data_IF_471113753511
#
_entry.id   IF_471113753511
#
_cell.length_a   1.000
_cell.length_b   1.000
_cell.length_c   1.000
_cell.angle_alpha   90.00
_cell.angle_beta   90.00
_cell.angle_gamma   90.00
#
_symmetry.space_group_name_H-M   'P 1'
#
loop_
_entity.id
_entity.type
_entity.pdbx_description
1 polymer ?
#
# COMPACT_ATOMS: atom_id res chain seq x y z
N UNK A 1 18.75 55.14 15.86
CA UNK A 1 17.30 54.50 16.91
C UNK A 1 16.60 53.77 15.79
N UNK A 2 16.90 52.49 14.95
CA UNK A 2 16.18 51.46 15.27
C UNK A 2 15.17 51.23 15.10
N UNK A 3 14.58 50.62 14.58
CA UNK A 3 13.72 49.42 14.65
C UNK A 3 12.60 48.73 13.39
N UNK A 4 13.55 48.52 12.08
CA UNK A 4 12.58 47.60 11.05
C UNK A 4 12.52 46.31 11.36
N UNK A 5 11.85 46.34 12.27
CA UNK A 5 11.25 44.41 12.24
C UNK A 5 11.46 43.47 11.18
N UNK A 6 12.52 42.70 10.63
CA UNK A 6 12.53 41.64 10.54
C UNK A 6 11.57 40.96 10.01
N UNK A 7 10.73 40.80 9.13
CA UNK A 7 9.87 39.71 8.66
C UNK A 7 10.45 38.46 8.68
N UNK A 8 9.56 37.29 10.00
CA UNK A 8 9.83 36.17 10.26
C UNK A 8 9.62 34.97 9.28
N UNK A 9 9.55 35.10 8.05
CA UNK A 9 9.04 33.97 7.32
C UNK A 9 10.33 34.24 6.28
N UNK A 10 11.58 34.77 6.39
CA UNK A 10 12.27 33.73 5.37
C UNK A 10 12.58 32.79 5.42
N UNK A 11 11.86 31.55 4.47
CA UNK A 11 12.62 30.48 4.32
C UNK A 11 13.68 30.44 3.72
N UNK A 12 14.54 29.19 4.54
CA UNK A 12 15.97 29.34 4.17
C UNK A 12 16.70 29.58 2.80
N UNK A 13 16.02 29.28 1.85
CA UNK A 13 16.39 29.66 0.21
C UNK A 13 16.40 30.79 -0.09
N UNK A 14 15.31 31.69 -0.16
CA UNK A 14 15.09 33.08 -0.55
C UNK A 14 14.87 32.81 -2.12
N UNK A 15 14.32 31.11 -2.36
CA UNK A 15 13.08 30.78 -3.11
C UNK A 15 11.56 31.21 -3.22
N UNK A 16 10.83 32.17 -3.94
CA UNK A 16 9.25 32.41 -4.07
C UNK A 16 8.34 30.93 -3.41
N UNK A 17 7.68 30.92 -2.86
CA UNK A 17 6.69 29.97 -2.72
C UNK A 17 5.50 30.48 -3.77
N UNK A 18 5.34 29.05 -3.84
CA UNK A 18 3.64 28.97 -4.70
C UNK A 18 2.99 30.13 -4.57
N UNK A 19 2.31 29.96 -3.02
CA UNK A 19 2.11 31.44 -2.75
C UNK A 19 1.86 32.69 -3.14
N UNK A 20 3.47 32.87 -3.52
CA UNK A 20 4.02 34.40 -3.84
C UNK A 20 4.05 34.13 -5.34
N UNK A 21 4.27 33.37 -6.18
CA UNK A 21 3.85 32.99 -7.43
C UNK A 21 2.36 33.35 -7.36
N UNK A 22 1.13 32.84 -7.06
CA UNK A 22 -0.18 33.32 -7.33
C UNK A 22 -0.98 34.92 -6.64
N UNK A 23 0.05 35.09 -5.73
CA UNK A 23 -0.18 36.56 -5.37
C UNK A 23 0.38 37.18 -6.55
N UNK A 24 1.50 37.18 -6.99
CA UNK A 24 2.51 37.97 -8.45
C UNK A 24 1.62 38.27 -9.29
N UNK A 25 0.29 37.05 -9.67
CA UNK A 25 -0.49 37.08 -10.96
C UNK A 25 -1.43 37.75 -10.83
N UNK A 26 -2.10 38.38 -9.22
CA UNK A 26 -3.24 39.11 -9.05
C UNK A 26 -2.94 40.65 -8.68
N UNK A 27 -1.34 40.80 -8.73
CA UNK A 27 -1.43 42.47 -8.41
C UNK A 27 -1.29 43.59 -9.27
N UNK A 28 -2.34 44.36 -8.95
CA UNK A 28 -2.39 45.41 -10.37
C UNK A 28 -1.62 46.71 -9.77
N UNK A 29 0.14 46.77 -10.14
CA UNK A 29 0.32 47.74 -9.64
C UNK A 29 2.27 47.05 -10.21
N UNK A 30 3.24 47.80 -10.33
CA UNK A 30 4.68 47.84 -10.88
C UNK A 30 5.58 46.89 -10.21
N UNK A 31 4.99 46.05 -9.39
CA UNK A 31 5.78 44.82 -8.31
C UNK A 31 5.61 43.79 -9.81
N UNK A 32 7.39 42.96 -9.92
CA UNK A 32 8.04 42.15 -10.42
C UNK A 32 7.13 41.02 -10.79
N UNK A 33 6.56 40.64 -11.98
CA UNK A 33 5.87 39.53 -11.99
C UNK A 33 6.85 37.76 -11.77
N UNK A 34 6.43 37.10 -10.97
CA UNK A 34 7.51 35.73 -10.86
C UNK A 34 7.58 34.84 -12.26
N UNK A 35 8.52 35.24 -12.97
CA UNK A 35 8.33 34.57 -14.02
C UNK A 35 9.20 32.71 -13.65
N UNK A 36 8.19 31.64 -13.98
CA UNK A 36 8.86 30.67 -13.82
C UNK A 36 9.83 30.27 -15.26
N UNK A 37 10.61 29.65 -15.21
CA UNK A 37 11.79 29.33 -15.98
C UNK A 37 10.59 27.98 -17.05
N UNK A 38 11.32 28.77 -18.29
CA UNK A 38 10.45 28.06 -19.24
C UNK A 38 11.11 26.90 -19.62
N UNK A 39 10.52 25.96 -18.74
CA UNK A 39 10.63 24.23 -19.00
C UNK A 39 10.09 23.30 -20.51
N UNK A 40 9.02 24.30 -21.31
CA UNK A 40 8.76 24.27 -22.06
C UNK A 40 8.71 24.33 -23.79
N UNK A 41 9.86 25.37 -24.08
CA UNK A 41 10.02 25.93 -25.05
C UNK A 41 11.09 25.30 -26.16
N UNK A 42 11.87 24.52 -24.91
CA UNK A 42 13.01 23.26 -25.55
C UNK A 42 12.79 22.42 -26.82
N UNK A 43 11.34 21.70 -25.99
CA UNK A 43 10.48 20.51 -26.82
C UNK A 43 9.90 21.27 -28.28
N UNK A 44 10.10 22.96 -28.16
CA UNK A 44 9.21 23.19 -29.86
C UNK A 44 9.86 24.00 -30.27
N UNK A 45 11.15 23.90 -30.16
CA UNK A 45 12.18 25.31 -31.54
C UNK A 45 13.01 23.93 -32.48
N UNK A 46 12.67 22.04 -31.94
CA UNK A 46 13.77 21.95 -32.83
C UNK A 46 12.67 21.37 -34.05
N UNK A 47 11.42 22.01 -34.73
CA UNK A 47 10.71 21.82 -35.41
C UNK A 47 10.44 23.25 -36.34
N UNK A 48 10.82 23.70 -36.57
CA UNK A 48 11.14 25.07 -37.30
C UNK A 48 11.99 25.75 -37.54
N UNK A 49 13.45 25.51 -38.39
CA UNK A 49 14.13 26.23 -38.95
C UNK A 49 15.19 25.49 -39.83
N UNK A 50 14.89 25.02 -41.36
CA UNK A 50 15.38 25.68 -42.52
C UNK A 50 14.77 25.01 -43.40
N UNK A 51 14.01 26.69 -44.27
CA UNK A 51 14.79 27.12 -44.84
C UNK A 51 14.06 27.23 -46.85
N UNK A 52 13.12 27.09 -47.17
CA UNK A 52 13.35 28.08 -48.57
C UNK A 52 13.87 27.46 -49.74
N UNK A 53 12.66 27.06 -51.22
CA UNK A 53 12.59 26.85 -52.15
C UNK A 53 13.78 25.92 -53.30
N UNK A 54 13.47 25.48 -54.13
CA UNK A 54 14.26 24.15 -54.32
C UNK A 54 15.40 24.93 -56.13
N UNK A 55 16.98 23.81 -56.16
CA UNK A 55 17.72 24.25 -57.43
C UNK A 55 17.70 22.49 -57.26
N UNK A 56 17.76 22.49 -58.65
CA UNK A 56 17.74 21.05 -59.57
C UNK A 56 19.74 20.82 -59.47
N UNK A 57 19.77 19.54 -59.28
CA UNK A 57 20.41 18.73 -60.13
C UNK A 57 20.92 17.36 -59.37
N UNK A 58 21.25 16.30 -59.88
CA UNK A 58 21.19 14.77 -59.38
C UNK A 58 22.46 14.64 -59.20
N UNK A 59 22.47 13.50 -58.08
CA UNK A 59 23.78 12.18 -58.47
C UNK A 59 23.61 11.31 -57.24
N UNK A 60 23.44 10.13 -57.68
CA UNK A 60 23.42 8.44 -56.67
C UNK A 60 22.96 8.09 -55.68
N UNK A 61 22.48 7.23 -55.62
CA UNK A 61 21.77 6.39 -53.98
C UNK A 61 23.08 5.76 -53.62
N UNK A 62 22.88 5.83 -51.90
CA UNK A 62 23.21 4.85 -50.82
C UNK A 62 22.21 5.43 -49.96
N UNK A 63 21.81 4.57 -49.78
CA UNK A 63 20.34 3.64 -48.47
C UNK A 63 21.29 3.42 -47.52
N UNK A 64 21.69 4.20 -46.42
CA UNK A 64 22.05 3.40 -44.69
C UNK A 64 20.98 2.42 -44.15
N UNK A 65 21.03 1.65 -44.05
CA UNK A 65 20.01 0.32 -43.43
C UNK A 65 19.47 1.58 -42.46
N UNK A 66 18.13 0.80 -42.23
CA UNK A 66 17.33 0.92 -41.22
C UNK A 66 17.68 0.20 -39.86
N UNK A 67 18.60 0.89 -38.77
CA UNK A 67 18.88 0.73 -37.47
C UNK A 67 17.75 0.09 -36.89
N UNK A 68 17.17 -1.07 -36.53
CA UNK A 68 15.98 -1.48 -35.95
C UNK A 68 16.28 -1.51 -34.67
N UNK A 69 15.93 -0.49 -33.84
CA UNK A 69 16.30 -0.29 -32.58
C UNK A 69 15.22 -1.37 -31.87
N UNK A 70 15.76 -2.62 -31.92
CA UNK A 70 15.14 -3.75 -31.32
C UNK A 70 15.30 -3.58 -29.86
N UNK A 71 14.28 -3.17 -28.97
CA UNK A 71 14.18 -3.83 -27.74
C UNK A 71 14.58 -4.67 -27.03
N UNK A 72 15.94 -5.11 -26.52
CA UNK A 72 16.70 -5.97 -25.80
C UNK A 72 15.76 -5.60 -24.62
N UNK A 73 15.12 -6.72 -24.16
CA UNK A 73 14.65 -6.62 -22.90
C UNK A 73 15.94 -6.41 -21.82
N UNK A 74 15.80 -5.68 -21.24
CA UNK A 74 17.33 -4.94 -20.57
C UNK A 74 17.27 -6.37 -19.43
N UNK A 75 18.78 -7.07 -20.22
CA UNK A 75 18.82 -8.16 -18.87
C UNK A 75 18.60 -7.84 -17.73
N UNK A 76 18.07 -8.57 -16.48
CA UNK A 76 17.99 -7.87 -15.17
C UNK A 76 19.46 -7.85 -14.67
N UNK A 77 20.41 -6.84 -14.43
CA UNK A 77 21.30 -6.72 -13.63
C UNK A 77 20.86 -7.09 -12.36
N UNK A 78 21.52 -8.68 -12.21
CA UNK A 78 21.55 -9.11 -10.79
C UNK A 78 21.77 -8.49 -10.08
N UNK A 79 21.21 -8.09 -8.73
CA UNK A 79 21.67 -7.09 -7.75
C UNK A 79 23.11 -7.70 -7.50
N UNK A 80 23.56 -6.53 -6.67
CA UNK A 80 25.02 -6.97 -6.50
C UNK A 80 25.02 -7.73 -5.33
N UNK A 81 25.99 -8.56 -5.39
CA UNK A 81 25.74 -9.95 -4.20
C UNK A 81 25.26 -9.41 -2.89
N UNK A 82 24.30 -9.68 -2.21
CA UNK A 82 24.46 -8.92 -1.09
C UNK A 82 25.11 -9.64 -0.36
N UNK A 83 26.06 -9.32 0.72
CA UNK A 83 26.84 -10.84 1.67
C UNK A 83 25.98 -11.23 2.64
N UNK A 84 26.09 -12.35 2.68
CA UNK A 84 25.06 -13.70 3.24
C UNK A 84 24.92 -12.97 4.78
N UNK A 85 23.58 -12.75 5.12
CA UNK A 85 23.21 -11.62 6.33
C UNK A 85 23.60 -12.43 8.04
N UNK A 86 24.26 -13.33 8.20
CA UNK A 86 24.76 -14.48 9.13
C UNK A 86 24.89 -13.55 10.33
N UNK A 87 25.37 -12.23 10.23
CA UNK A 87 25.94 -11.54 11.73
C UNK A 87 24.33 -10.75 11.91
N UNK A 88 23.23 -10.53 10.97
CA UNK A 88 22.04 -9.79 11.22
C UNK A 88 21.08 -11.49 11.96
N UNK A 89 21.32 -12.80 11.09
CA UNK A 89 20.92 -13.66 11.82
C UNK A 89 21.37 -14.28 13.22
N UNK A 90 22.43 -14.38 13.71
CA UNK A 90 23.13 -14.27 14.85
C UNK A 90 22.74 -13.18 15.81
N UNK A 91 22.71 -11.86 15.30
CA UNK A 91 22.39 -11.28 16.35
C UNK A 91 20.73 -10.91 16.78
N UNK A 92 19.89 -12.04 15.60
CA UNK A 92 18.27 -12.04 15.88
C UNK A 92 18.41 -13.44 16.86
N UNK A 93 19.61 -14.28 16.78
CA UNK A 93 19.51 -15.66 17.77
C UNK A 93 19.56 -15.30 18.86
N UNK A 94 20.73 -14.61 19.05
CA UNK A 94 21.41 -13.87 20.04
C UNK A 94 19.85 -13.54 21.40
N UNK A 95 19.50 -12.28 20.52
CA UNK A 95 18.30 -11.57 20.66
C UNK A 95 16.81 -12.88 21.84
N UNK A 96 16.97 -13.84 20.75
CA UNK A 96 15.87 -15.16 21.32
C UNK A 96 16.49 -15.49 22.86
N UNK A 97 17.11 -16.01 22.49
CA UNK A 97 18.32 -16.13 23.56
C UNK A 97 17.94 -15.39 24.86
N UNK A 98 18.32 -14.22 24.81
CA UNK A 98 17.80 -13.46 25.63
C UNK A 98 16.34 -13.75 26.03
N UNK A 99 15.37 -13.39 25.27
CA UNK A 99 14.46 -13.29 25.27
C UNK A 99 13.91 -14.17 26.05
N UNK A 100 14.04 -15.30 26.43
CA UNK A 100 14.14 -16.73 26.52
C UNK A 100 14.25 -16.77 28.36
N UNK A 101 15.33 -16.20 28.81
CA UNK A 101 16.05 -16.02 29.77
C UNK A 101 14.88 -15.23 30.78
N UNK A 102 14.30 -14.19 29.98
CA UNK A 102 13.17 -13.50 30.47
C UNK A 102 11.95 -13.88 30.76
N UNK A 103 11.40 -15.43 30.33
CA UNK A 103 10.27 -15.47 30.25
C UNK A 103 10.31 -16.43 31.48
N UNK A 104 9.13 -16.73 32.26
CA UNK A 104 8.94 -17.10 33.41
C UNK A 104 8.91 -18.68 33.28
N UNK A 105 9.50 -19.37 34.09
CA UNK A 105 9.82 -18.94 35.37
C UNK A 105 11.39 -18.03 35.14
N UNK A 106 11.37 -17.10 36.23
CA UNK A 106 12.94 -16.05 35.27
C UNK A 106 14.26 -16.75 35.71
N UNK A 107 14.76 -17.24 35.26
CA UNK A 107 15.96 -18.32 35.22
C UNK A 107 17.14 -17.55 36.03
N UNK A 108 17.21 -16.25 34.96
CA UNK A 108 18.70 -15.66 35.08
C UNK A 108 18.71 -13.78 34.30
N UNK A 109 18.28 -13.13 34.99
CA UNK A 109 18.12 -11.71 34.25
C UNK A 109 18.96 -11.30 33.57
N UNK A 110 20.27 -11.55 34.59
CA UNK A 110 21.69 -10.94 34.07
C UNK A 110 21.92 -11.36 32.98
N UNK A 111 21.74 -12.81 32.73
CA UNK A 111 22.67 -13.49 31.28
C UNK A 111 21.26 -13.24 29.96
N UNK A 112 20.16 -12.79 30.16
CA UNK A 112 19.31 -11.77 29.71
C UNK A 112 19.61 -10.56 29.05
N UNK A 113 19.71 -10.00 29.87
CA UNK A 113 20.58 -8.34 29.71
C UNK A 113 21.94 -9.10 28.45
N UNK A 114 23.15 -9.41 29.36
CA UNK A 114 24.23 -9.98 28.48
C UNK A 114 23.92 -10.23 27.20
N UNK A 115 23.36 -11.06 27.18
CA UNK A 115 22.41 -11.58 25.33
C UNK A 115 21.88 -10.37 24.50
N UNK A 116 20.93 -9.59 25.36
CA UNK A 116 21.04 -8.35 24.74
C UNK A 116 21.64 -7.58 24.43
N UNK A 117 22.75 -6.83 24.68
CA UNK A 117 23.70 -6.22 24.69
C UNK A 117 24.57 -6.98 23.79
N UNK A 118 24.90 -8.54 23.44
CA UNK A 118 26.01 -8.89 22.22
C UNK A 118 24.94 -8.65 21.23
N UNK A 119 23.38 -8.96 21.25
CA UNK A 119 22.79 -8.70 19.93
C UNK A 119 22.92 -7.48 19.38
N UNK A 120 22.77 -6.51 20.21
CA UNK A 120 22.72 -5.22 20.13
C UNK A 120 24.38 -5.02 19.58
N UNK A 121 25.22 -5.51 19.87
CA UNK A 121 26.79 -5.01 19.38
C UNK A 121 26.91 -5.38 17.92
N UNK A 122 26.45 -7.54 18.01
CA UNK A 122 26.34 -7.65 16.34
C UNK A 122 25.59 -7.47 15.24
N UNK A 123 24.57 -6.53 16.12
CA UNK A 123 23.70 -5.48 14.82
C UNK A 123 24.84 -4.80 14.54
N UNK A 124 24.89 -3.88 14.88
CA UNK A 124 25.51 -2.45 14.97
C UNK A 124 27.12 -2.99 13.84
N UNK A 125 27.56 -3.96 14.84
CA UNK A 125 28.13 -4.65 13.51
C UNK A 125 28.15 -5.61 11.95
N UNK A 126 26.84 -5.68 11.75
CA UNK A 126 25.85 -6.04 10.69
C UNK A 126 25.47 -4.76 9.82
N UNK A 127 25.34 -3.54 10.55
CA UNK A 127 25.02 -2.66 9.56
C UNK A 127 26.08 -1.92 9.36
N UNK A 128 27.85 -1.74 10.11
CA UNK A 128 28.55 -0.80 10.02
C UNK A 128 29.10 -1.86 8.54
N UNK A 129 29.24 -3.08 7.89
CA UNK A 129 29.32 -3.53 7.30
C UNK A 129 28.47 -3.83 6.17
N UNK A 130 27.28 -2.74 6.23
CA UNK A 130 26.15 -2.97 5.26
C UNK A 130 25.60 -4.45 4.87
N UNK A 131 25.42 -4.72 5.45
CA UNK A 131 24.52 -6.19 5.38
C UNK A 131 22.86 -5.77 5.34
N UNK A 132 22.55 -4.48 5.72
CA UNK A 132 21.40 -3.47 5.95
C UNK A 132 21.96 -2.56 4.82
N UNK A 133 21.76 -2.93 3.07
CA UNK A 133 21.14 -2.10 2.11
C UNK A 133 19.79 -1.46 1.77
N UNK A 134 19.42 -0.53 2.39
CA UNK A 134 18.15 -0.46 1.13
C UNK A 134 18.28 -0.55 -0.55
N UNK A 135 16.92 -0.90 -0.47
CA UNK A 135 17.08 -1.38 -2.13
C UNK A 135 17.15 -0.02 -2.77
N UNK A 136 17.60 0.10 -4.09
CA UNK A 136 17.68 1.19 -4.70
C UNK A 136 16.39 1.33 -5.05
N UNK A 137 16.04 2.93 -5.43
CA UNK A 137 14.47 3.23 -5.26
C UNK A 137 14.20 2.58 -6.95
N UNK A 138 12.71 2.02 -6.60
CA UNK A 138 12.10 1.47 -8.46
C UNK A 138 12.51 2.71 -9.01
N UNK A 139 12.94 2.48 -10.49
CA UNK A 139 12.85 3.26 -11.46
C UNK A 139 11.23 4.17 -11.63
N UNK A 140 11.54 5.76 -11.41
CA UNK A 140 10.36 6.40 -11.37
C UNK A 140 9.95 5.88 -12.45
N UNK A 141 8.36 4.91 -12.96
CA UNK A 141 7.54 4.55 -14.04
C UNK A 141 7.71 5.96 -14.85
N UNK A 142 8.74 6.44 -15.79
CA UNK A 142 8.23 7.16 -16.90
C UNK A 142 6.67 7.51 -17.58
N UNK A 143 5.98 6.27 -17.29
CA UNK A 143 4.84 6.05 -18.03
C UNK A 143 3.96 7.73 -17.40
N UNK A 144 3.40 8.12 -18.47
CA UNK A 144 2.49 9.60 -18.13
C UNK A 144 1.00 8.58 -17.84
N UNK A 145 0.26 9.21 -16.84
CA UNK A 145 -0.67 8.71 -16.66
C UNK A 145 -1.60 9.58 -18.04
N UNK A 146 -2.13 8.42 -18.31
CA UNK A 146 -3.13 9.46 -19.37
C UNK A 146 -4.08 10.22 -19.52
N UNK A 147 -4.54 10.34 -17.55
CA UNK A 147 -5.77 11.37 -17.27
C UNK A 147 -6.95 11.46 -18.04
N UNK A 148 -7.21 9.66 -18.28
CA UNK A 148 -8.04 9.28 -18.92
C UNK A 148 -9.23 8.54 -18.32
N UNK A 149 -10.57 9.20 -18.06
CA UNK A 149 -11.78 8.81 -17.42
C UNK A 149 -13.29 8.63 -18.11
N UNK A 150 -14.02 8.10 -17.78
CA UNK A 150 -15.16 7.32 -17.92
C UNK A 150 -16.28 8.91 -17.91
N UNK A 151 -16.73 9.70 -18.48
CA UNK A 151 -17.70 10.34 -17.71
C UNK A 151 -18.61 9.93 -17.60
N UNK A 152 -19.45 9.34 -17.82
CA UNK A 152 -20.98 8.42 -17.88
C UNK A 152 -20.96 7.86 -16.40
N UNK A 153 -20.21 6.82 -16.42
CA UNK A 153 -19.98 6.34 -15.29
C UNK A 153 -19.92 7.35 -13.69
N UNK A 154 -18.50 8.23 -14.28
CA UNK A 154 -18.26 9.04 -13.14
C UNK A 154 -19.65 9.59 -12.84
N UNK A 155 -20.30 10.29 -13.58
CA UNK A 155 -21.67 11.31 -13.33
C UNK A 155 -22.82 10.48 -12.51
N UNK A 156 -23.20 9.51 -12.79
CA UNK A 156 -23.81 7.58 -12.68
C UNK A 156 -23.11 7.41 -10.71
N UNK A 157 -21.99 7.44 -10.61
CA UNK A 157 -21.48 7.27 -10.19
C UNK A 157 -21.53 8.42 -8.06
N UNK A 158 -21.12 9.46 -9.08
CA UNK A 158 -21.39 10.73 -7.96
C UNK A 158 -23.30 10.71 -7.88
N UNK A 159 -23.64 10.72 -8.98
CA UNK A 159 -25.69 10.54 -8.52
C UNK A 159 -25.64 9.46 -7.60
N UNK A 160 -25.17 8.39 -7.39
CA UNK A 160 -25.56 7.01 -6.78
C UNK A 160 -24.83 7.36 -5.40
N UNK A 161 -23.61 8.38 -5.11
CA UNK A 161 -23.05 8.58 -3.87
C UNK A 161 -23.83 9.28 -2.98
N UNK A 162 -24.17 10.65 -3.66
CA UNK A 162 -24.95 11.48 -3.27
C UNK A 162 -26.42 11.25 -2.88
N UNK A 163 -26.88 10.05 -3.70
CA UNK A 163 -28.22 9.43 -3.16
C UNK A 163 -27.72 8.25 -1.79
N UNK A 164 -27.06 7.54 -1.80
CA UNK A 164 -26.06 6.70 -0.82
C UNK A 164 -25.86 7.86 0.47
N UNK A 165 -25.36 9.05 0.18
CA UNK A 165 -25.57 9.99 1.72
C UNK A 165 -26.54 10.37 2.11
N UNK A 166 -27.77 10.51 1.65
CA UNK A 166 -28.66 11.03 2.09
C UNK A 166 -30.00 9.63 2.52
N UNK A 167 -29.78 8.37 1.56
CA UNK A 167 -30.18 7.24 2.37
C UNK A 167 -29.59 6.30 3.44
N UNK A 168 -28.52 6.90 3.57
CA UNK A 168 -28.04 6.18 5.06
C UNK A 168 -27.91 7.09 6.13
N UNK A 169 -29.33 7.29 6.64
CA UNK A 169 -29.67 8.24 7.77
C UNK A 169 -29.70 7.32 8.70
N UNK A 170 -29.99 7.91 9.65
CA UNK A 170 -30.79 7.28 11.17
C UNK A 170 -29.48 6.09 11.85
N UNK A 171 -28.60 6.23 11.35
CA UNK A 171 -27.41 4.89 11.63
C UNK A 171 -28.07 3.70 11.11
N UNK A 172 -28.64 3.41 10.25
CA UNK A 172 -28.75 2.61 10.37
C UNK A 172 -28.48 1.79 8.40
N UNK A 173 -28.07 0.51 8.20
CA UNK A 173 -27.72 -0.35 6.99
C UNK A 173 -29.41 -0.74 6.58
N UNK A 174 -29.73 -0.42 5.65
CA UNK A 174 -30.84 -1.00 4.78
C UNK A 174 -30.78 -1.86 3.78
N UNK A 175 -31.04 -2.82 3.54
CA UNK A 175 -31.14 -3.42 2.11
C UNK A 175 -30.81 -1.97 0.83
N UNK A 176 -31.49 -1.19 0.95
CA UNK A 176 -31.51 0.09 -0.41
C UNK A 176 -30.32 0.81 -0.41
N UNK A 177 -30.18 1.22 0.65
CA UNK A 177 -29.04 2.27 1.24
C UNK A 177 -27.35 1.46 0.96
N UNK A 178 -27.54 0.05 1.29
CA UNK A 178 -26.17 -0.73 1.11
C UNK A 178 -25.91 -0.88 -0.24
N UNK A 179 -27.64 -1.12 -1.10
CA UNK A 179 -27.44 -1.11 -2.77
C UNK A 179 -26.82 -0.35 -3.30
N UNK A 180 -27.49 1.13 -2.97
CA UNK A 180 -27.06 2.47 -3.73
C UNK A 180 -25.67 2.72 -3.72
N UNK A 181 -25.19 2.56 -2.73
CA UNK A 181 -23.80 2.55 -1.94
C UNK A 181 -22.82 2.00 -2.81
N UNK A 182 -22.93 0.86 -2.85
CA UNK A 182 -22.31 -0.34 -3.72
C UNK A 182 -22.30 0.03 -5.09
N UNK A 183 -23.17 0.18 -5.43
CA UNK A 183 -23.59 1.10 -6.57
C UNK A 183 -22.52 1.93 -7.60
N UNK A 184 -22.63 2.79 -6.56
CA UNK A 184 -22.09 3.82 -6.40
C UNK A 184 -20.41 3.82 -6.47
N UNK A 185 -20.27 2.56 -5.76
CA UNK A 185 -18.78 2.45 -5.66
C UNK A 185 -18.17 1.49 -6.79
N UNK A 186 -18.74 1.26 -7.33
CA UNK A 186 -18.78 0.11 -8.61
C UNK A 186 -18.40 0.99 -9.79
N UNK A 187 -19.69 2.04 -9.87
CA UNK A 187 -19.40 3.28 -10.90
C UNK A 187 -18.57 4.19 -10.63
N UNK A 188 -17.75 4.30 -9.91
CA UNK A 188 -16.62 5.50 -9.40
C UNK A 188 -15.59 4.38 -9.68
N UNK A 189 -15.19 3.40 -9.19
CA UNK A 189 -14.43 2.09 -9.49
C UNK A 189 -14.41 1.98 -11.57
N UNK A 190 -15.35 1.98 -11.77
CA UNK A 190 -15.28 1.53 -13.06
C UNK A 190 -14.84 2.79 -14.27
N UNK A 191 -15.39 4.08 -13.54
CA UNK A 191 -15.34 5.44 -13.99
C UNK A 191 -13.75 5.74 -14.44
N UNK A 192 -12.81 5.37 -13.50
CA UNK A 192 -11.26 5.22 -13.69
C UNK A 192 -10.48 4.01 -13.72
N UNK A 193 -11.33 3.10 -14.03
CA UNK A 193 -10.83 1.99 -14.44
C UNK A 193 -10.16 1.62 -15.93
N UNK A 194 -9.10 1.76 -16.12
CA UNK A 194 -8.03 1.99 -16.91
C UNK A 194 -7.49 0.50 -17.56
N UNK A 195 -8.40 0.17 -18.88
CA UNK A 195 -8.28 -1.64 -19.27
C UNK A 195 -6.58 -1.23 -19.79
N UNK A 196 -5.93 -1.71 -18.57
CA UNK A 196 -4.67 -2.62 -19.11
C UNK A 196 -5.08 -3.96 -19.49
N UNK A 197 -4.66 -4.19 -20.38
CA UNK A 197 -4.75 -5.96 -21.35
C UNK A 197 -3.96 -6.76 -19.55
N UNK A 198 -3.72 -6.45 -18.80
CA UNK A 198 -3.08 -6.97 -17.69
C UNK A 198 -4.26 -7.69 -17.37
N UNK A 199 -5.32 -7.64 -17.06
CA UNK A 199 -6.40 -8.11 -16.05
C UNK A 199 -7.06 -9.84 -17.01
N UNK A 200 -7.67 -9.17 -18.51
CA UNK A 200 -7.65 -9.98 -19.15
C UNK A 200 -6.64 -11.23 -19.55
N UNK A 201 -5.71 -10.89 -19.36
CA UNK A 201 -4.62 -11.84 -19.65
C UNK A 201 -4.27 -12.57 -18.00
N UNK A 202 -4.78 -11.83 -16.81
CA UNK A 202 -3.94 -12.24 -15.83
C UNK A 202 -5.20 -13.64 -15.21
N UNK A 203 -6.52 -13.46 -16.24
CA UNK A 203 -7.78 -13.90 -15.53
C UNK A 203 -8.20 -15.11 -16.67
N UNK A 204 -7.33 -14.79 -17.51
CA UNK A 204 -7.45 -16.19 -18.30
C UNK A 204 -6.19 -17.12 -18.01
N UNK A 205 -4.96 -16.51 -17.47
CA UNK A 205 -3.58 -17.05 -17.03
C UNK A 205 -4.32 -18.01 -15.71
N UNK A 206 -5.30 -17.61 -15.05
CA UNK A 206 -6.04 -18.26 -13.69
C UNK A 206 -6.85 -19.17 -14.08
N UNK A 207 -7.35 -19.01 -15.00
CA UNK A 207 -8.29 -20.45 -15.37
C UNK A 207 -7.84 -21.05 -16.24
N UNK A 208 -6.90 -20.94 -17.21
CA UNK A 208 -5.75 -21.57 -17.91
C UNK A 208 -4.62 -22.46 -16.96
N UNK A 209 -4.65 -21.90 -15.54
CA UNK A 209 -3.92 -22.62 -14.72
C UNK A 209 -4.50 -24.08 -13.89
N UNK A 210 -5.86 -23.66 -13.64
CA UNK A 210 -6.82 -24.50 -13.19
C UNK A 210 -7.19 -25.94 -14.27
N UNK A 211 -7.71 -25.37 -15.41
CA UNK A 211 -7.55 -26.43 -16.64
C UNK A 211 -6.48 -26.51 -17.00
N UNK A 212 -5.33 -26.86 -16.41
CA UNK A 212 -3.65 -28.01 -16.64
C UNK A 212 -4.10 -29.05 -15.63
N UNK A 213 -3.92 -30.44 -16.93
CA UNK A 213 -4.24 -31.33 -16.51
C UNK A 213 -2.48 -31.79 -15.63
N UNK A 214 -1.65 -30.97 -15.80
CA UNK A 214 -0.57 -31.73 -15.37
C UNK A 214 -0.06 -30.03 -14.63
N UNK A 215 0.45 -29.96 -13.12
CA UNK A 215 0.94 -28.96 -12.61
C UNK A 215 2.41 -28.72 -12.36
N UNK A 216 3.24 -28.14 -12.94
CA UNK A 216 4.23 -27.76 -12.77
C UNK A 216 5.15 -26.90 -11.42
N UNK A 217 4.67 -27.21 -10.43
CA UNK A 217 5.51 -26.24 -9.30
C UNK A 217 6.46 -26.14 -9.27
N UNK A 218 7.67 -24.86 -9.65
CA UNK A 218 8.64 -24.51 -9.55
C UNK A 218 8.87 -23.77 -7.91
N UNK A 219 9.29 -25.07 -7.14
CA UNK A 219 9.79 -24.69 -5.75
C UNK A 219 11.04 -23.89 -5.71
N UNK A 220 10.84 -22.35 -5.80
CA UNK A 220 12.17 -21.77 -5.15
C UNK A 220 12.69 -21.81 -3.89
N UNK A 221 13.76 -21.67 -3.61
CA UNK A 221 14.00 -21.20 -2.35
C UNK A 221 13.83 -20.07 -1.52
N UNK A 222 13.88 -19.19 -2.27
CA UNK A 222 12.42 -18.11 -1.77
C UNK A 222 11.01 -18.45 -1.87
N UNK A 223 10.53 -19.13 -2.59
CA UNK A 223 9.07 -19.82 -2.06
C UNK A 223 8.85 -20.27 -0.99
N UNK A 224 10.54 -21.64 -0.56
CA UNK A 224 10.09 -22.08 0.30
C UNK A 224 10.35 -21.27 2.01
N UNK A 225 10.96 -20.03 1.75
CA UNK A 225 10.85 -19.19 2.68
C UNK A 225 9.38 -17.95 2.98
N UNK A 226 9.13 -18.21 1.81
CA UNK A 226 7.50 -17.40 2.31
C UNK A 226 6.46 -18.59 2.70
N UNK A 227 6.87 -20.29 2.37
CA UNK A 227 5.97 -20.82 2.56
C UNK A 227 6.61 -21.26 4.31
N UNK A 228 7.74 -21.02 4.49
CA UNK A 228 8.02 -21.17 5.89
C UNK A 228 7.47 -20.15 7.21
N UNK A 229 7.30 -19.05 6.50
CA UNK A 229 7.28 -17.37 6.53
C UNK A 229 5.66 -17.86 6.90
N UNK A 230 4.73 -18.43 6.42
CA UNK A 230 3.60 -18.34 6.05
C UNK A 230 3.33 -19.09 7.54
N UNK A 231 3.77 -20.48 7.23
CA UNK A 231 3.43 -21.29 8.81
C UNK A 231 3.93 -21.02 9.71
N UNK A 232 4.85 -20.02 9.84
CA UNK A 232 4.91 -19.76 11.25
C UNK A 232 4.01 -18.81 11.69
N UNK A 233 3.49 -17.70 11.01
CA UNK A 233 2.44 -16.92 11.12
C UNK A 233 1.10 -17.95 11.21
N UNK A 234 0.67 -18.34 10.86
CA UNK A 234 -0.13 -19.16 10.90
C UNK A 234 0.25 -19.91 11.86
N UNK A 235 1.09 -20.18 12.94
CA UNK A 235 0.97 -21.17 13.66
C UNK A 235 0.63 -20.59 15.17
N UNK A 236 1.46 -19.01 15.29
CA UNK A 236 2.06 -17.94 16.24
C UNK A 236 0.27 -17.14 15.92
N UNK A 237 -0.39 -17.22 15.15
CA UNK A 237 -2.24 -16.31 15.40
C UNK A 237 -2.62 -17.94 15.64
N UNK A 238 -2.65 -19.14 15.19
CA UNK A 238 -3.97 -20.44 14.74
C UNK A 238 -3.91 -21.63 16.12
N UNK A 239 -2.44 -21.38 17.07
CA UNK A 239 -2.23 -22.55 17.20
C UNK A 239 -2.91 -22.42 19.07
N UNK A 240 -3.25 -21.35 19.58
CA UNK A 240 -3.80 -21.08 21.34
C UNK A 240 -4.95 -20.16 20.98
N UNK A 241 -5.63 -20.30 19.89
CA UNK A 241 -6.50 -18.84 19.87
C UNK A 241 -7.66 -19.38 20.70
N UNK A 242 -8.15 -20.73 21.49
CA UNK A 242 -8.83 -20.80 22.61
C UNK A 242 -8.52 -20.71 23.73
N UNK A 243 -7.43 -20.93 23.92
CA UNK A 243 -6.77 -20.60 25.82
C UNK A 243 -6.20 -19.37 25.48
N UNK A 244 -5.66 -18.85 24.84
CA UNK A 244 -5.15 -17.44 24.78
C UNK A 244 -5.49 -16.27 24.33
N UNK A 245 -5.65 -15.17 24.69
CA UNK A 245 -5.78 -14.97 26.59
C UNK A 245 -6.72 -15.72 26.92
N UNK A 246 -6.95 -15.67 28.24
CA UNK A 246 -8.27 -16.75 28.64
C UNK A 246 -9.03 -16.08 29.25
N UNK A 247 -9.22 -15.12 29.17
CA UNK A 247 -10.45 -13.99 29.62
C UNK A 247 -9.94 -12.83 29.02
N UNK A 248 -11.49 -12.18 28.31
CA UNK A 248 -12.12 -11.66 27.93
C UNK A 248 -11.73 -10.20 28.85
N UNK A 249 -11.56 -9.32 28.04
CA UNK A 249 -11.36 -7.50 28.62
C UNK A 249 -12.72 -6.67 28.60
N UNK A 250 -13.51 -5.70 28.95
CA UNK A 250 -13.88 -4.92 29.04
C UNK A 250 -14.48 -4.17 27.71
N UNK A 251 -13.81 -4.22 26.63
CA UNK A 251 -14.03 -3.73 25.20
C UNK A 251 -14.15 -5.25 24.47
N UNK A 252 -13.81 -6.44 24.67
CA UNK A 252 -14.35 -7.91 24.28
C UNK A 252 -16.15 -7.80 24.44
N UNK A 253 -16.27 -7.59 25.50
CA UNK A 253 -17.65 -7.47 26.58
C UNK A 253 -18.48 -6.93 25.25
N UNK A 254 -18.24 -5.51 25.30
CA UNK A 254 -19.07 -4.55 24.54
C UNK A 254 -19.17 -4.86 23.34
N UNK A 255 -18.02 -5.20 22.71
CA UNK A 255 -17.95 -5.95 21.03
C UNK A 255 -18.85 -6.86 21.29
N UNK A 256 -19.18 -8.18 21.90
CA UNK A 256 -20.14 -9.02 21.68
C UNK A 256 -21.51 -8.39 21.76
N UNK A 257 -21.26 -7.14 23.00
CA UNK A 257 -23.06 -7.01 22.80
C UNK A 257 -23.94 -6.07 21.72
N UNK A 258 -22.93 -5.73 20.72
CA UNK A 258 -22.81 -4.95 19.74
C UNK A 258 -22.85 -5.68 18.50
N UNK A 259 -22.17 -6.89 18.50
CA UNK A 259 -22.54 -8.13 17.83
C UNK A 259 -23.75 -8.82 18.06
N UNK A 260 -23.95 -8.85 19.32
CA UNK A 260 -25.72 -9.68 19.31
C UNK A 260 -26.47 -8.59 19.27
N UNK A 261 -26.48 -6.96 19.43
CA UNK A 261 -27.75 -6.27 18.75
C UNK A 261 -27.23 -6.73 17.18
N UNK A 262 -26.70 -6.41 16.67
CA UNK A 262 -26.65 -6.84 14.86
C UNK A 262 -27.26 -8.42 14.83
N UNK A 263 -27.01 -9.23 15.63
CA UNK A 263 -27.74 -10.80 15.54
C UNK A 263 -29.21 -10.65 15.71
N UNK A 264 -30.04 -9.35 16.55
CA UNK A 264 -30.94 -8.89 16.94
C UNK A 264 -31.82 -8.28 15.54
N UNK A 265 -30.74 -7.79 14.61
CA UNK A 265 -31.37 -7.20 13.47
C UNK A 265 -30.91 -5.67 13.62
N UNK A 266 -30.40 -5.13 14.45
CA UNK A 266 -29.86 -3.55 14.71
C UNK A 266 -28.85 -3.30 13.43
N UNK A 267 -29.12 -2.93 12.30
CA UNK A 267 -28.22 -2.99 11.48
C UNK A 267 -27.65 -1.67 11.64
N UNK A 268 -26.60 -1.21 12.18
CA UNK A 268 -26.22 0.00 12.70
C UNK A 268 -25.00 0.03 12.20
N UNK A 269 -25.01 1.28 11.49
CA UNK A 269 -23.75 2.01 10.66
C UNK A 269 -22.37 2.41 11.85
N UNK A 270 -22.23 3.18 12.93
CA UNK A 270 -21.89 3.36 13.87
C UNK A 270 -22.48 3.01 15.75
N UNK A 271 -21.32 2.59 15.99
CA UNK A 271 -21.56 1.84 17.30
C UNK A 271 -21.49 2.42 18.95
N UNK A 272 -22.29 2.99 19.58
CA UNK A 272 -22.09 4.17 19.93
C UNK A 272 -21.31 4.01 21.32
N UNK A 273 -21.63 2.57 21.92
CA UNK A 273 -20.80 1.92 22.93
C UNK A 273 -18.86 2.18 22.71
N UNK A 274 -18.09 2.35 23.75
CA UNK A 274 -17.20 2.46 24.26
C UNK A 274 -16.96 3.45 22.87
N UNK A 275 -16.93 4.61 23.19
CA UNK A 275 -16.39 5.69 22.91
C UNK A 275 -16.47 5.92 20.98
N UNK A 276 -17.54 4.96 20.40
CA UNK A 276 -17.70 5.18 18.82
C UNK A 276 -16.38 3.81 18.44
N UNK A 277 -17.22 3.09 17.38
CA UNK A 277 -17.03 2.30 16.75
C UNK A 277 -17.43 1.98 15.18
N UNK A 278 -16.78 1.27 14.29
CA UNK A 278 -16.93 1.02 12.96
C UNK A 278 -17.46 -0.14 13.16
N UNK A 279 -18.71 -0.53 12.21
CA UNK A 279 -19.29 -1.04 11.86
C UNK A 279 -18.80 -2.72 11.58
N UNK A 280 -17.94 -2.33 10.91
CA UNK A 280 -17.01 -3.88 9.83
C UNK A 280 -16.67 -5.03 10.70
N UNK A 281 -16.09 -4.06 12.04
CA UNK A 281 -15.44 -5.93 13.11
C UNK A 281 -16.84 -6.62 13.32
N UNK A 282 -18.05 -6.03 13.46
CA UNK A 282 -19.26 -6.15 14.34
C UNK A 282 -19.93 -7.64 13.33
N UNK A 283 -20.38 -7.17 12.02
CA UNK A 283 -20.50 -7.71 11.27
C UNK A 283 -19.96 -9.49 11.14
N UNK A 284 -18.46 -8.88 10.90
CA UNK A 284 -17.61 -9.85 10.31
C UNK A 284 -17.52 -10.96 11.47
N UNK A 285 -17.35 -10.58 12.80
CA UNK A 285 -17.57 -11.50 14.13
C UNK A 285 -19.10 -12.24 14.16
N UNK A 286 -20.32 -11.53 13.34
CA UNK A 286 -21.17 -12.42 13.32
C UNK A 286 -21.13 -13.48 11.96
N UNK A 287 -20.37 -13.20 11.14
CA UNK A 287 -20.68 -13.83 9.96
C UNK A 287 -19.42 -15.62 10.45
N UNK A 288 -18.47 -15.20 11.26
CA UNK A 288 -17.50 -15.57 12.16
C UNK A 288 -18.27 -16.36 12.97
N UNK A 289 -18.97 -15.97 13.92
CA UNK A 289 -19.57 -16.63 14.40
C UNK A 289 -20.62 -17.94 13.74
N UNK A 290 -21.55 -17.54 13.06
CA UNK A 290 -22.41 -18.30 12.39
C UNK A 290 -21.54 -19.52 11.57
N UNK A 291 -20.50 -19.07 10.71
CA UNK A 291 -19.88 -20.09 9.98
C UNK A 291 -18.98 -21.25 10.69
N UNK A 292 -18.05 -20.57 12.04
CA UNK A 292 -17.39 -21.72 12.23
C UNK A 292 -18.46 -22.21 13.98
N UNK A 293 -19.51 -21.76 14.21
CA UNK A 293 -20.46 -22.68 15.01
C UNK A 293 -20.24 -22.11 16.14
N UNK A 294 -19.07 -20.95 16.89
CA UNK A 294 -18.65 -20.45 17.72
C UNK A 294 -19.68 -19.39 19.01
N UNK A 295 -20.81 -19.85 18.14
CA UNK A 295 -21.97 -18.26 19.03
C UNK A 295 -21.24 -17.01 19.02
N UNK A 296 -21.62 -16.22 20.16
CA UNK A 296 -21.37 -14.94 20.43
C UNK A 296 -20.21 -15.10 21.87
N UNK A 297 -18.97 -15.63 21.23
CA UNK A 297 -18.48 -15.89 22.16
C UNK A 297 -17.15 -15.11 22.14
N UNK A 298 -16.05 -14.70 22.75
CA UNK A 298 -14.98 -14.36 23.18
C UNK A 298 -13.64 -14.75 21.78
N UNK A 299 -14.11 -16.49 21.45
CA UNK A 299 -13.52 -16.82 20.67
C UNK A 299 -13.86 -16.68 19.29
N UNK A 300 -14.87 -15.58 18.80
CA UNK A 300 -15.83 -15.73 17.53
C UNK A 300 -14.45 -14.31 17.17
N UNK A 301 -14.46 -13.58 18.65
CA UNK A 301 -13.68 -11.92 18.24
C UNK A 301 -12.39 -12.49 17.86
N UNK A 302 -11.86 -13.55 18.37
CA UNK A 302 -10.29 -13.97 18.63
C UNK A 302 -9.89 -14.59 16.75
N UNK A 303 -11.35 -15.49 16.78
CA UNK A 303 -10.55 -15.71 15.29
C UNK A 303 -10.89 -14.77 14.11
N UNK A 304 -12.52 -14.20 14.43
CA UNK A 304 -12.58 -13.32 12.99
C UNK A 304 -11.08 -12.54 13.04
N UNK A 305 -10.47 -11.36 14.10
CA UNK A 305 -9.53 -11.29 13.97
C UNK A 305 -8.28 -11.59 13.62
N UNK A 306 -8.37 -12.80 14.16
CA UNK A 306 -7.08 -14.10 13.53
C UNK A 306 -7.08 -14.16 12.32
N UNK A 307 -7.99 -14.90 11.63
CA UNK A 307 -8.13 -14.80 9.92
C UNK A 307 -8.03 -12.79 9.02
N UNK A 308 -8.64 -12.42 9.66
CA UNK A 308 -8.03 -10.75 9.05
C UNK A 308 -6.63 -10.73 9.20
N UNK A 309 -6.08 -10.50 10.20
CA UNK A 309 -5.21 -10.76 10.38
C UNK A 309 -3.69 -11.96 9.45
N UNK A 310 -4.38 -12.78 8.97
CA UNK A 310 -3.71 -13.46 8.42
C UNK A 310 -3.89 -13.15 6.44
N UNK A 311 -5.26 -12.92 6.55
CA UNK A 311 -5.48 -12.48 4.85
C UNK A 311 -4.59 -10.89 4.80
N UNK A 312 -4.17 -9.91 5.56
CA UNK A 312 -3.20 -8.93 5.21
C UNK A 312 -2.01 -9.75 4.60
N UNK A 313 -1.28 -10.62 5.24
CA UNK A 313 0.14 -11.09 4.43
C UNK A 313 0.51 -10.97 3.27
N UNK A 314 -0.67 -11.32 2.04
CA UNK A 314 -0.29 -11.19 1.00
C UNK A 314 -0.47 -9.46 0.37
N UNK A 315 -0.83 -8.85 1.15
CA UNK A 315 -1.08 -7.23 1.19
C UNK A 315 0.78 -6.49 1.75
N UNK A 316 0.91 -7.22 2.69
CA UNK A 316 2.24 -7.01 3.51
C UNK A 316 3.18 -7.41 2.59
N UNK A 317 3.07 -8.11 1.96
CA UNK A 317 4.07 -9.06 0.87
C UNK A 317 4.54 -8.45 -0.83
N UNK A 318 3.34 -7.41 -0.58
CA UNK A 318 3.17 -6.58 -2.13
C UNK A 318 3.77 -5.65 -1.99
N UNK A 319 3.72 -5.02 -0.38
CA UNK A 319 3.68 -3.58 0.01
C UNK A 319 5.46 -3.35 0.01
#
# INVERSE_FOLDING_TARGET
>A
MSDENPNPNQYPLGEPSVLDYVKSLFRFGDGERIHLPSFVEEDARSTHSILTRPEELPVEAESPPLEQVQDQPSAFSLPPSTPSPWRSLLAFGLALIGQRTFEPPHTSIEIGIAFYIAAFLVLGWALSRGEWTLPSLAPTSDRTDPLTYRGLPLLIGLALGAAAFFTLNDNLFTKLNVTIWILSIVFLTWAFWLNKSSLQTTFRSLISFFQRDLWTINISRWTMLLIAATVLVFFFRFYQTASVPPEPFSDHAEKIFDVYDVSQGQTSIFFPRNTGRESFQMYWTLLTAKLFGTGLSFLSLKLGTAILGFLTLPFIYLL
#
